data_IF_701711113413
#
_entry.id   IF_701711113413
#
_cell.length_a   1.000
_cell.length_b   1.000
_cell.length_c   1.000
_cell.angle_alpha   90.00
_cell.angle_beta   90.00
_cell.angle_gamma   90.00
#
_symmetry.space_group_name_H-M   'P 1'
#
loop_
_entity.id
_entity.type
_entity.pdbx_description
1 polymer ?
#
# COMPACT_ATOMS: atom_id res chain seq x y z
N UNK A 1 14.11 11.17 -5.52
CA UNK A 1 12.42 10.89 -5.53
C UNK A 1 12.00 10.11 -5.04
N UNK A 2 11.27 10.52 -4.09
CA UNK A 2 10.12 9.87 -3.44
C UNK A 2 8.80 8.84 -3.58
N UNK A 3 8.80 8.14 -3.79
CA UNK A 3 7.70 7.02 -4.65
C UNK A 3 6.45 7.30 -4.12
N UNK A 4 5.70 8.10 -5.55
CA UNK A 4 4.39 8.31 -5.51
C UNK A 4 3.07 7.61 -4.78
N UNK A 5 3.34 6.50 -4.44
CA UNK A 5 2.92 5.66 -3.47
C UNK A 5 3.83 4.77 -2.47
N UNK A 6 2.90 5.13 -0.97
CA UNK A 6 3.71 4.43 -0.12
C UNK A 6 2.60 3.88 1.05
N UNK A 7 3.09 2.43 0.97
CA UNK A 7 2.50 1.71 1.73
C UNK A 7 3.15 1.60 3.29
N UNK A 8 2.45 1.88 4.02
CA UNK A 8 3.16 2.02 5.35
C UNK A 8 3.02 0.50 5.97
N UNK A 9 3.79 0.50 7.30
CA UNK A 9 4.03 -1.40 8.10
C UNK A 9 2.33 -1.28 8.28
N UNK A 10 2.18 -3.07 8.24
CA UNK A 10 0.72 -3.06 9.25
C UNK A 10 0.69 -2.84 10.10
N UNK A 11 -0.57 -2.12 11.05
CA UNK A 11 -0.48 -1.88 12.30
C UNK A 11 -1.01 -3.01 13.12
N UNK A 12 -1.19 -2.85 14.70
CA UNK A 12 -1.58 -3.51 15.50
C UNK A 12 -2.91 -4.21 15.41
N UNK A 13 -3.86 -3.69 15.05
CA UNK A 13 -4.99 -4.00 14.00
C UNK A 13 -5.15 -4.46 12.92
N UNK A 14 -3.99 -4.70 11.98
CA UNK A 14 -3.56 -5.11 10.63
C UNK A 14 -3.94 -4.28 9.75
N UNK A 15 -4.07 -4.77 8.24
CA UNK A 15 -4.22 -3.32 7.42
C UNK A 15 -2.89 -2.86 7.16
N UNK A 16 -2.64 -2.01 6.50
CA UNK A 16 -1.41 -1.05 6.12
C UNK A 16 -2.37 0.55 5.30
N UNK A 17 -1.65 1.44 6.43
CA UNK A 17 -2.07 2.99 5.49
C UNK A 17 -1.31 3.22 4.51
N UNK A 18 -2.16 3.86 3.19
CA UNK A 18 -1.96 4.47 2.60
C UNK A 18 -1.61 5.68 1.90
N UNK A 19 -0.38 6.23 1.33
CA UNK A 19 -0.32 7.57 0.93
C UNK A 19 -0.37 8.00 -0.51
N UNK A 20 -0.72 8.81 -0.97
CA UNK A 20 -0.23 9.19 -2.43
C UNK A 20 -0.18 10.42 -2.27
N UNK A 21 1.15 10.64 -3.06
CA UNK A 21 2.14 12.13 -2.92
C UNK A 21 2.02 12.89 -1.20
N UNK A 22 1.38 13.75 -1.26
CA UNK A 22 1.12 14.57 -0.42
C UNK A 22 -0.45 13.91 1.09
N UNK A 23 -0.94 13.18 0.28
CA UNK A 23 -2.89 12.79 0.52
C UNK A 23 -2.50 11.28 1.09
N UNK A 24 -3.16 11.23 2.53
CA UNK A 24 -3.47 10.24 3.24
C UNK A 24 -4.95 9.32 2.28
N UNK A 25 -4.84 8.18 1.85
CA UNK A 25 -5.97 7.96 1.19
C UNK A 25 -7.19 6.84 2.16
N UNK A 26 -6.22 6.29 3.10
CA UNK A 26 -6.89 5.50 3.91
C UNK A 26 -6.25 4.18 4.78
N UNK A 27 -6.96 3.24 4.72
CA UNK A 27 -6.04 2.10 5.28
C UNK A 27 -6.68 1.23 4.17
N UNK A 28 -5.59 -0.40 3.98
CA UNK A 28 -6.02 -1.13 2.88
C UNK A 28 -5.73 -2.76 3.85
N UNK A 29 -6.35 -3.53 4.05
CA UNK A 29 -6.20 -4.91 4.36
C UNK A 29 -5.79 -5.27 3.42
N UNK A 30 -5.93 -5.57 2.32
CA UNK A 30 -5.85 -6.30 0.80
C UNK A 30 -5.11 -5.49 -0.29
N UNK A 31 -4.50 -6.23 -1.15
CA UNK A 31 -4.45 -5.58 -3.11
C UNK A 31 -5.45 -4.91 -3.09
N UNK A 32 -6.64 -5.74 -3.21
CA UNK A 32 -7.85 -4.92 -3.70
C UNK A 32 -8.42 -3.91 -3.08
N UNK A 33 -8.30 -3.85 -1.61
CA UNK A 33 -8.90 -2.24 -1.43
C UNK A 33 -7.50 -1.21 -1.52
N UNK A 34 -6.25 -1.82 -1.35
CA UNK A 34 -5.18 -0.39 -2.13
C UNK A 34 -5.28 -0.39 -3.35
N UNK A 35 -6.15 -1.36 -4.23
CA UNK A 35 -6.87 -1.12 -5.54
C UNK A 35 -7.76 0.25 -5.12
N UNK A 36 -8.51 0.06 -5.04
CA UNK A 36 -9.90 0.89 -4.95
C UNK A 36 -9.57 2.41 -3.83
N UNK A 37 -8.94 2.22 -2.76
CA UNK A 37 -7.81 3.65 -2.85
C UNK A 37 -7.56 4.47 -3.60
N UNK A 38 -6.54 3.70 -4.57
CA UNK A 38 -5.62 4.27 -5.53
C UNK A 38 -6.75 5.00 -6.69
N UNK A 39 -7.34 3.84 -7.35
CA UNK A 39 -8.87 4.04 -8.43
C UNK A 39 -9.20 5.10 -7.70
N UNK A 40 -9.87 6.09 -6.54
CA UNK A 40 -10.37 7.50 -6.27
C UNK A 40 -9.57 8.00 -5.93
N UNK A 41 -8.20 7.81 -5.82
CA UNK A 41 -7.08 9.30 -6.29
C UNK A 41 -6.72 9.19 -8.21
N UNK A 42 -7.45 8.72 -8.76
CA UNK A 42 -7.65 8.36 -10.13
C UNK A 42 -6.14 7.81 -11.04
N UNK A 43 -6.03 6.54 -9.74
CA UNK A 43 -4.98 5.93 -10.89
C UNK A 43 -5.29 4.54 -11.35
N UNK A 44 -4.85 3.75 -12.20
CA UNK A 44 -5.60 2.63 -13.12
C UNK A 44 -4.58 1.37 -12.28
N UNK A 45 -5.37 -0.55 -11.82
CA UNK A 45 -4.85 -0.94 -11.60
C UNK A 45 -3.56 -1.47 -12.54
N UNK A 46 -3.96 -1.48 -13.71
CA UNK A 46 -2.73 -1.69 -14.96
C UNK A 46 -1.23 -0.46 -14.67
N UNK A 47 -1.63 0.17 -14.38
CA UNK A 47 -0.16 1.24 -14.06
C UNK A 47 0.66 0.78 -12.64
N UNK A 48 -0.07 0.27 -11.66
CA UNK A 48 0.25 -0.42 -10.62
C UNK A 48 1.30 -1.64 -10.66
N UNK A 49 2.96 -1.29 -10.76
CA UNK A 49 3.77 -2.39 -10.66
C UNK A 49 4.31 -2.24 -8.90
N UNK A 50 3.65 -3.60 -8.86
CA UNK A 50 3.92 -3.83 -6.86
C UNK A 50 5.08 -3.94 -6.82
N UNK A 51 6.04 -4.08 -7.64
CA UNK A 51 7.40 -4.40 -7.20
C UNK A 51 8.62 -3.27 -7.96
N UNK A 52 7.96 -2.22 -8.42
CA UNK A 52 7.94 -1.05 -9.29
C UNK A 52 8.39 0.06 -8.52
N UNK A 53 9.31 1.09 -8.88
CA UNK A 53 8.84 2.29 -8.51
C UNK A 53 8.34 3.39 -7.54
N UNK A 54 7.48 2.90 -8.15
CA UNK A 54 5.62 3.45 -8.02
C UNK A 54 5.41 3.66 -6.09
N UNK A 55 5.56 2.12 -5.96
CA UNK A 55 4.76 1.88 -5.00
C UNK A 55 5.55 1.01 -3.67
N UNK A 56 6.25 2.22 -2.81
CA UNK A 56 7.03 1.75 -1.90
C UNK A 56 6.14 0.88 -0.56
N UNK A 57 6.76 -0.31 -1.02
CA UNK A 57 5.97 -1.08 0.71
C UNK A 57 7.47 -0.69 1.90
N UNK A 58 6.62 -0.59 3.19
CA UNK A 58 7.40 -0.52 4.42
C UNK A 58 6.83 -1.94 5.37
N UNK A 59 7.69 -2.25 6.35
CA UNK A 59 7.27 -3.46 6.97
C UNK A 59 6.78 -4.84 6.26
N UNK A 60 7.55 -4.50 5.03
CA UNK A 60 7.00 -6.14 4.39
C UNK A 60 6.48 -5.88 2.89
N UNK A 61 6.36 -6.57 2.21
CA UNK A 61 5.95 -6.56 0.76
C UNK A 61 4.09 -6.63 0.82
N UNK A 62 4.53 -6.92 -0.72
CA UNK A 62 2.44 -6.74 -0.97
C UNK A 62 1.88 -7.74 -0.57
N UNK A 63 2.41 -9.14 -0.21
CA UNK A 63 2.08 -10.25 0.57
C UNK A 63 1.75 -9.93 2.17
N UNK A 64 2.37 -9.12 2.73
CA UNK A 64 2.38 -8.91 4.16
C UNK A 64 0.83 -7.86 4.92
N UNK A 65 0.08 -8.26 4.87
CA UNK A 65 -1.18 -7.39 5.73
C UNK A 65 -1.38 -7.25 6.96
N UNK A 66 -1.01 -8.19 8.03
CA UNK A 66 -0.77 -7.98 8.86
C UNK A 66 0.38 -8.55 10.10
N UNK A 67 0.68 -8.14 11.09
CA UNK A 67 2.18 -8.13 11.31
C UNK A 67 2.21 -9.63 12.30
N UNK A 68 1.31 -10.17 12.26
CA UNK A 68 1.94 -12.02 12.11
C UNK A 68 2.25 -12.32 11.15
N UNK A 69 1.96 -12.18 10.07
CA UNK A 69 2.22 -12.74 8.69
C UNK A 69 3.95 -11.85 7.93
N UNK A 70 3.99 -10.86 8.67
CA UNK A 70 5.66 -10.09 8.19
C UNK A 70 6.96 -11.06 8.97
N UNK A 71 6.35 -12.22 9.58
CA UNK A 71 7.29 -12.86 10.46
C UNK A 71 7.25 -13.91 9.68
N UNK A 72 7.81 -14.20 8.09
CA UNK A 72 8.07 -15.47 7.31
C UNK A 72 10.05 -15.36 6.97
#
# INVERSE_FOLDING_TARGET
MAAPVIVYPPDQDGGRRVRCYDRILGRAHSLEELADLLADAGWTRSKLDLDGPLVEWRGGGHDVWHPDNAAG
#
